data_IF_279574978425
#
_entry.id   IF_279574978425
#
_cell.length_a   1.000
_cell.length_b   1.000
_cell.length_c   1.000
_cell.angle_alpha   90.00
_cell.angle_beta   90.00
_cell.angle_gamma   90.00
#
_symmetry.space_group_name_H-M   'P 1'
#
loop_
_entity.id
_entity.type
_entity.pdbx_description
1 polymer ?
#
# COMPACT_ATOMS: atom_id res chain seq x y z
N UNK A 1 18.23 -2.29 -8.87
CA UNK A 1 18.67 -1.60 -6.90
C UNK A 1 17.00 -1.33 -6.71
N UNK A 2 16.70 -2.07 -5.69
CA UNK A 2 15.18 -1.94 -5.19
C UNK A 2 15.32 -0.78 -4.03
N UNK A 3 16.34 -0.55 -3.93
CA UNK A 3 16.72 0.68 -2.54
C UNK A 3 16.93 1.85 -2.99
N UNK A 4 17.34 2.19 -4.58
CA UNK A 4 17.10 3.50 -5.44
C UNK A 4 16.04 4.26 -5.75
N UNK A 5 15.51 4.90 -5.26
CA UNK A 5 14.55 6.01 -5.74
C UNK A 5 14.28 6.18 -6.92
N UNK A 6 14.73 5.63 -7.75
CA UNK A 6 14.32 5.31 -9.45
C UNK A 6 13.91 3.62 -9.29
N UNK A 7 14.52 2.73 -8.79
CA UNK A 7 14.35 1.46 -8.61
C UNK A 7 12.97 1.80 -7.84
N UNK A 8 12.38 1.88 -6.42
CA UNK A 8 11.44 1.72 -5.83
C UNK A 8 10.15 2.58 -6.90
N UNK A 9 9.94 3.32 -7.30
CA UNK A 9 9.21 3.42 -8.36
C UNK A 9 9.31 2.74 -9.79
N UNK A 10 9.86 2.39 -10.35
CA UNK A 10 9.75 1.21 -11.24
C UNK A 10 9.37 -0.06 -10.54
N UNK A 11 9.79 -0.41 -9.24
CA UNK A 11 9.17 -1.76 -9.06
C UNK A 11 7.75 -1.55 -8.31
N UNK A 12 7.29 -0.34 -7.95
CA UNK A 12 5.59 -0.28 -7.57
C UNK A 12 5.02 -0.56 -8.74
N UNK A 13 5.48 0.11 -10.13
CA UNK A 13 4.75 0.27 -11.07
C UNK A 13 4.47 -1.37 -11.77
N UNK A 14 5.92 -2.51 -11.88
CA UNK A 14 5.65 -3.13 -12.62
C UNK A 14 4.80 -4.36 -11.42
N UNK A 15 4.89 -3.92 -10.23
CA UNK A 15 3.76 -4.71 -9.09
C UNK A 15 2.28 -4.10 -9.79
N UNK A 16 2.13 -3.01 -10.08
CA UNK A 16 1.12 -2.42 -10.17
C UNK A 16 0.30 -3.26 -11.12
N UNK A 17 1.36 -3.43 -12.52
CA UNK A 17 0.95 -4.03 -13.99
C UNK A 17 0.35 -5.16 -13.81
N UNK A 18 0.48 -6.35 -12.20
CA UNK A 18 0.72 -7.23 -12.25
C UNK A 18 -0.97 -7.65 -11.35
N UNK A 19 -1.15 -6.90 -10.30
CA UNK A 19 -2.22 -6.50 -9.00
C UNK A 19 -3.15 -5.70 -9.91
N UNK A 20 -3.54 -4.86 -10.67
CA UNK A 20 -4.20 -3.76 -10.99
C UNK A 20 -5.61 -4.31 -11.39
N UNK A 21 -6.17 -5.39 -11.83
CA UNK A 21 -7.36 -5.67 -11.83
C UNK A 21 -7.74 -5.91 -10.54
N UNK A 22 -7.46 -6.83 -9.46
CA UNK A 22 -7.80 -6.60 -7.71
C UNK A 22 -7.65 -5.45 -7.08
N UNK A 23 -6.63 -4.52 -7.38
CA UNK A 23 -6.55 -3.40 -6.59
C UNK A 23 -7.82 -2.72 -7.14
N UNK A 24 -8.26 -2.32 -8.36
CA UNK A 24 -9.22 -1.77 -8.68
C UNK A 24 -10.94 -1.99 -7.99
N UNK A 25 -10.69 -3.35 -8.05
CA UNK A 25 -12.01 -4.55 -8.01
C UNK A 25 -12.09 -4.05 -5.93
N UNK A 26 -10.98 -3.52 -5.61
CA UNK A 26 -11.10 -3.66 -4.24
C UNK A 26 -11.55 -2.44 -3.57
N UNK A 27 -10.84 -1.03 -4.51
CA UNK A 27 -10.77 0.15 -4.12
C UNK A 27 -12.26 0.68 -4.66
N UNK A 28 -12.81 0.10 -5.74
CA UNK A 28 -14.44 0.38 -5.98
C UNK A 28 -15.18 -0.17 -5.40
N UNK A 29 -14.70 -1.19 -4.45
CA UNK A 29 -16.00 -1.54 -3.12
C UNK A 29 -15.77 -0.68 -2.20
N UNK A 30 -14.25 -0.70 -1.63
CA UNK A 30 -14.62 0.55 -0.72
C UNK A 30 -14.75 1.76 -1.07
N UNK A 31 -14.68 2.31 -1.87
CA UNK A 31 -15.16 3.97 -2.12
C UNK A 31 -16.46 3.62 -2.83
N UNK A 32 -17.40 2.72 -2.36
CA UNK A 32 -18.69 2.30 -2.00
C UNK A 32 -19.06 2.52 -0.92
N UNK A 33 -18.37 2.21 0.11
CA UNK A 33 -18.90 2.34 1.42
C UNK A 33 -19.10 0.66 1.85
N UNK A 34 -18.78 -0.22 0.78
CA UNK A 34 -18.59 -1.96 1.37
C UNK A 34 -18.06 -2.17 2.61
N UNK A 35 -17.10 -1.66 2.86
CA UNK A 35 -16.20 -1.94 4.31
C UNK A 35 -16.34 -0.73 5.02
N UNK A 36 -16.23 -1.30 6.29
CA UNK A 36 -16.21 -0.22 7.65
C UNK A 36 -14.98 -0.05 8.02
N UNK A 37 -14.12 -0.18 7.93
CA UNK A 37 -12.51 -0.18 8.45
C UNK A 37 -12.09 0.80 8.54
N UNK A 38 -11.80 1.48 9.65
CA UNK A 38 -11.09 2.82 9.63
C UNK A 38 -9.64 2.92 9.34
N UNK A 39 -8.84 1.54 9.29
CA UNK A 39 -7.78 1.59 8.07
C UNK A 39 -7.95 0.59 7.41
N UNK A 40 -7.23 0.74 5.83
CA UNK A 40 -6.75 -0.46 5.27
C UNK A 40 -6.67 -2.16 5.45
N UNK A 41 -5.77 -2.25 6.42
CA UNK A 41 -5.88 -3.38 7.12
C UNK A 41 -7.40 -4.03 7.61
N UNK A 42 -8.10 -3.11 8.25
CA UNK A 42 -9.19 -3.50 8.60
C UNK A 42 -10.27 -3.61 7.90
N UNK A 43 -10.09 -3.20 6.21
CA UNK A 43 -10.96 -2.69 5.24
C UNK A 43 -10.51 -4.40 4.73
N UNK A 44 -9.42 -4.55 4.25
CA UNK A 44 -8.82 -5.98 3.97
C UNK A 44 -9.39 -7.44 4.89
N UNK A 45 -9.57 -6.92 6.46
CA UNK A 45 -9.95 -8.36 7.03
C UNK A 45 -11.59 -8.07 7.18
N UNK A 46 -12.08 -7.13 6.98
CA UNK A 46 -13.32 -7.49 6.47
C UNK A 46 -13.55 -8.03 5.25
N UNK A 47 -12.85 -7.92 4.59
CA UNK A 47 -13.06 -8.30 2.90
C UNK A 47 -13.04 -9.81 2.75
N UNK A 48 -12.32 -10.25 3.81
CA UNK A 48 -11.44 -11.92 3.77
C UNK A 48 -12.79 -12.18 4.56
N UNK A 49 -13.36 -11.81 5.46
CA UNK A 49 -14.34 -12.23 6.51
C UNK A 49 -15.51 -12.53 5.60
N UNK A 50 -15.64 -11.52 5.20
CA UNK A 50 -17.44 -11.46 3.67
C UNK A 50 -17.09 -11.89 2.54
N UNK A 51 -16.01 -13.33 2.28
CA UNK A 51 -15.72 -13.22 1.08
C UNK A 51 -15.42 -12.63 -0.05
N UNK A 52 -15.06 -11.76 0.19
CA UNK A 52 -15.03 -10.86 -1.58
C UNK A 52 -14.16 -10.56 -2.22
N UNK A 53 -12.76 -11.34 -1.07
CA UNK A 53 -11.34 -11.61 -1.63
C UNK A 53 -11.25 -12.61 -0.99
N UNK A 54 -9.72 -13.86 -1.49
CA UNK A 54 -9.27 -14.40 -0.59
C UNK A 54 -8.20 -14.39 0.19
N UNK A 55 -7.73 -15.09 0.84
CA UNK A 55 -6.24 -14.78 1.96
C UNK A 55 -5.08 -14.34 0.78
N UNK A 56 -4.58 -15.39 -0.41
CA UNK A 56 -3.82 -14.93 -0.88
C UNK A 56 -3.98 -13.75 -1.51
N UNK A 57 -5.00 -13.28 -2.26
CA UNK A 57 -5.38 -11.80 -2.75
C UNK A 57 -5.38 -10.51 -1.65
N UNK A 58 -5.41 -10.85 0.01
CA UNK A 58 -5.27 -9.96 0.47
C UNK A 58 -4.17 -9.98 0.68
N UNK A 59 -3.27 -10.83 1.09
CA UNK A 59 -2.01 -10.78 1.17
C UNK A 59 -1.26 -10.13 -0.52
N UNK A 60 -1.15 -9.88 -1.48
CA UNK A 60 -0.87 -9.13 -2.34
C UNK A 60 -1.46 -7.77 -2.20
N UNK A 61 -2.87 -7.31 -1.81
CA UNK A 61 -3.11 -5.97 -1.62
C UNK A 61 -2.10 -5.44 -0.63
N UNK A 62 -2.00 -6.21 0.38
CA UNK A 62 -1.46 -5.70 1.73
C UNK A 62 0.13 -5.40 1.18
N UNK A 63 0.56 -6.06 0.31
CA UNK A 63 2.00 -5.55 0.34
C UNK A 63 2.39 -4.97 -0.91
N UNK A 64 1.05 -4.96 -1.93
CA UNK A 64 1.20 -3.75 -2.88
C UNK A 64 0.73 -2.21 -1.99
N UNK A 65 0.07 -2.34 -0.94
CA UNK A 65 0.24 -1.14 -0.24
C UNK A 65 1.03 -0.62 0.64
N UNK A 66 1.75 -1.50 0.61
CA UNK A 66 2.89 -1.03 1.54
C UNK A 66 4.38 -0.24 0.64
N UNK A 67 4.10 -1.00 -0.74
CA UNK A 67 5.29 -1.01 -1.42
C UNK A 67 4.78 0.92 -2.27
N UNK A 68 3.59 0.88 -2.66
CA UNK A 68 2.47 2.07 -3.25
C UNK A 68 2.99 3.13 -1.92
N UNK A 69 2.55 2.98 -0.91
CA UNK A 69 3.03 3.83 0.02
C UNK A 69 4.33 4.31 0.17
N UNK A 70 5.27 3.63 0.26
CA UNK A 70 6.98 3.74 0.19
C UNK A 70 7.17 4.62 -0.58
N UNK A 71 6.62 3.75 -1.99
CA UNK A 71 7.13 4.66 -3.04
C UNK A 71 6.79 6.06 -3.52
N UNK A 72 5.74 6.82 -2.85
CA UNK A 72 5.34 7.96 -2.71
C UNK A 72 6.07 8.78 -0.93
N UNK A 73 6.56 7.98 -0.03
CA UNK A 73 7.29 8.56 0.94
C UNK A 73 8.24 9.98 0.24
N UNK A 74 7.87 10.96 0.77
CA UNK A 74 8.95 12.22 0.67
C UNK A 74 9.60 12.60 2.06
N UNK A 75 11.11 12.91 2.13
CA UNK A 75 11.40 13.66 2.97
C UNK A 75 11.12 14.56 3.73
N UNK A 76 11.35 14.64 4.82
CA UNK A 76 10.49 15.68 5.99
C UNK A 76 11.53 16.99 6.00
N UNK A 77 11.62 18.14 5.31
CA UNK A 77 12.85 19.33 5.24
C UNK A 77 11.95 20.33 6.10
N UNK A 78 12.49 20.49 7.39
CA UNK A 78 12.75 22.01 8.26
C UNK A 78 14.20 22.81 7.69
N UNK A 79 13.77 24.05 8.11
CA UNK A 79 14.47 24.99 8.20
C UNK A 79 15.74 24.89 8.47
N UNK A 80 16.26 23.69 9.46
CA UNK A 80 17.87 23.44 9.46
C UNK A 80 18.07 22.12 9.66
N UNK A 81 17.72 21.09 8.27
CA UNK A 81 18.11 20.11 7.95
C UNK A 81 19.66 19.85 8.37
N UNK A 82 19.96 19.08 9.59
CA UNK A 82 20.73 18.99 10.11
C UNK A 82 21.08 17.50 9.90
N UNK A 83 20.30 16.39 9.36
CA UNK A 83 20.09 15.41 9.47
C UNK A 83 18.98 14.49 8.96
N UNK A 84 18.86 13.34 8.10
CA UNK A 84 17.81 13.34 7.62
C UNK A 84 17.09 12.28 8.73
N UNK A 85 15.83 12.39 8.22
CA UNK A 85 15.11 12.11 9.57
C UNK A 85 14.22 10.47 8.68
N UNK A 86 14.23 9.44 9.59
CA UNK A 86 13.26 8.10 9.66
C UNK A 86 11.88 8.16 8.97
N UNK A 87 11.49 7.55 7.65
CA UNK A 87 10.78 7.34 7.13
C UNK A 87 9.61 6.22 7.51
N UNK A 88 8.49 6.34 8.21
CA UNK A 88 7.89 5.04 8.44
C UNK A 88 6.51 5.13 7.55
N UNK A 89 6.51 3.91 7.55
CA UNK A 89 5.09 3.14 6.31
C UNK A 89 4.10 2.50 7.56
N UNK A 90 2.85 3.00 7.91
CA UNK A 90 2.40 2.51 8.77
C UNK A 90 1.83 1.21 8.22
N UNK A 91 1.85 0.91 6.92
CA UNK A 91 1.43 -0.38 6.44
C UNK A 91 2.42 -1.36 6.06
N UNK A 92 3.88 -1.28 6.37
CA UNK A 92 4.95 -2.36 6.21
C UNK A 92 4.61 -3.10 7.47
N UNK A 93 3.98 -4.54 7.07
CA UNK A 93 4.51 -5.31 7.97
C UNK A 93 5.56 -5.57 8.64
N UNK A 94 5.69 -5.56 9.39
CA UNK A 94 7.37 -6.47 10.42
C UNK A 94 7.50 -7.40 10.41
#
# INVERSE_FOLDING_TARGET
EPNDVTGRLEHTFQMLRTIEPLWDKFKKAESKGKFTGLTFEENIAQAIKEGFISESEAQQLLQYNAIRFDSMLTDVFDEKLNKDLPLLNPHQIV
#
